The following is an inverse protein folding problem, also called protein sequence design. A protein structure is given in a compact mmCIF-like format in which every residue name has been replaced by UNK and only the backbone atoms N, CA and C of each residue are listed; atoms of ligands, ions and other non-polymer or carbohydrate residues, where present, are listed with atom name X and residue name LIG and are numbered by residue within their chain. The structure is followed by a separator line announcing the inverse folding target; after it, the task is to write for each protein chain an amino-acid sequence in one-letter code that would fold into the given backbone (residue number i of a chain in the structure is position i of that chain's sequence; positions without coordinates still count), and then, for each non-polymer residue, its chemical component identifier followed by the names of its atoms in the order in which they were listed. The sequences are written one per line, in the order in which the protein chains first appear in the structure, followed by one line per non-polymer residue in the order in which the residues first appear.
data_IF_890920489905
#
_entry.id   IF_890920489905
#
_cell.length_a   1.000
_cell.length_b   1.000
_cell.length_c   1.000
_cell.angle_alpha   90.00
_cell.angle_beta   90.00
_cell.angle_gamma   90.00
#
_symmetry.space_group_name_H-M   'P 1'
#
loop_
_entity.id
_entity.type
_entity.pdbx_description
1 polymer ?
#
# COMPACT_ATOMS: atom_id res chain seq x y z
N UNK A 1 -62.96 -65.07 -28.71
CA UNK A 1 -63.35 -64.00 -28.29
C UNK A 1 -64.53 -63.91 -27.26
N UNK A 2 -64.37 -63.42 -26.03
CA UNK A 2 -64.75 -62.41 -25.52
C UNK A 2 -64.29 -61.45 -24.47
N UNK A 3 -64.09 -60.15 -24.31
CA UNK A 3 -64.15 -59.63 -23.51
C UNK A 3 -64.79 -59.25 -22.16
N UNK A 4 -64.28 -58.93 -21.18
CA UNK A 4 -64.94 -57.98 -20.22
C UNK A 4 -64.31 -57.78 -19.02
N UNK A 5 -63.59 -56.88 -18.30
CA UNK A 5 -64.00 -55.57 -17.72
C UNK A 5 -64.97 -55.50 -16.79
N UNK A 6 -64.97 -55.09 -15.37
CA UNK A 6 -63.85 -53.69 -14.81
C UNK A 6 -64.60 -54.46 -13.10
N UNK A 7 -64.46 -53.88 -11.74
CA UNK A 7 -63.23 -52.77 -11.53
C UNK A 7 -63.14 -53.01 -10.02
N UNK A 8 -62.30 -52.37 -9.12
CA UNK A 8 -61.76 -51.50 -8.19
C UNK A 8 -60.55 -51.63 -7.26
N UNK A 9 -60.34 -50.84 -7.25
CA UNK A 9 -60.03 -49.71 -5.82
C UNK A 9 -59.44 -48.81 -5.95
N UNK A 10 -59.91 -47.86 -4.62
CA UNK A 10 -59.10 -46.77 -4.55
C UNK A 10 -57.46 -46.68 -3.70
N UNK A 11 -57.25 -45.60 -3.83
CA UNK A 11 -55.84 -44.94 -3.76
C UNK A 11 -55.40 -43.69 -3.60
N UNK A 12 -55.43 -42.66 -2.77
CA UNK A 12 -55.27 -41.51 -2.51
C UNK A 12 -53.64 -41.60 -2.33
N UNK A 13 -52.86 -40.67 -3.23
CA UNK A 13 -51.43 -40.61 -3.05
C UNK A 13 -50.93 -38.95 -2.92
N UNK A 14 -50.84 -38.43 -1.53
CA UNK A 14 -50.09 -36.99 -1.56
C UNK A 14 -48.95 -37.07 -1.89
N UNK A 15 -48.78 -36.29 -3.46
CA UNK A 15 -47.64 -35.81 -3.81
C UNK A 15 -47.02 -34.65 -3.45
N UNK A 16 -46.15 -34.62 -2.11
CA UNK A 16 -45.62 -33.69 -1.60
C UNK A 16 -44.41 -33.64 -2.66
N UNK A 17 -44.44 -32.34 -3.21
CA UNK A 17 -43.45 -31.86 -3.99
C UNK A 17 -41.75 -31.18 -3.11
N UNK A 18 -41.06 -31.93 -2.49
CA UNK A 18 -40.04 -31.15 -2.08
C UNK A 18 -38.80 -30.95 -2.76
N UNK A 19 -39.60 -29.64 -3.32
CA UNK A 19 -38.67 -28.65 -3.39
C UNK A 19 -37.18 -28.44 -3.04
N UNK A 20 -36.07 -29.12 -3.33
CA UNK A 20 -34.55 -28.69 -2.69
C UNK A 20 -33.97 -28.00 -3.57
N UNK A 21 -34.45 -26.70 -3.68
CA UNK A 21 -33.55 -25.58 -3.91
C UNK A 21 -32.17 -25.29 -3.15
N UNK A 22 -31.26 -26.63 -3.70
CA UNK A 22 -29.87 -26.40 -3.19
C UNK A 22 -29.22 -25.39 -4.29
N UNK A 23 -29.49 -24.07 -3.66
CA UNK A 23 -28.54 -22.84 -3.95
C UNK A 23 -27.04 -22.66 -3.81
N UNK A 24 -26.62 -23.79 -4.29
CA UNK A 24 -25.01 -23.41 -4.47
C UNK A 24 -24.75 -22.29 -5.50
N UNK A 25 -24.53 -21.02 -4.39
CA UNK A 25 -24.28 -19.71 -5.26
C UNK A 25 -22.63 -20.32 -5.38
N UNK A 26 -22.14 -19.96 -6.76
CA UNK A 26 -21.11 -19.79 -7.28
C UNK A 26 -20.39 -19.74 -5.92
N UNK A 27 -19.82 -20.89 -5.62
CA UNK A 27 -18.44 -20.55 -4.38
C UNK A 27 -17.20 -20.01 -5.17
N UNK A 28 -16.67 -18.93 -4.92
CA UNK A 28 -15.72 -17.98 -5.19
C UNK A 28 -14.47 -18.86 -5.24
N UNK A 29 -13.64 -18.70 -6.36
CA UNK A 29 -12.44 -19.59 -5.74
C UNK A 29 -11.57 -18.95 -5.08
N UNK A 30 -10.99 -20.64 -4.36
CA UNK A 30 -10.05 -20.21 -3.77
C UNK A 30 -8.71 -19.35 -3.72
N UNK A 31 -7.66 -19.40 -3.27
CA UNK A 31 -6.63 -18.43 -3.28
C UNK A 31 -5.76 -18.90 -4.65
N UNK A 32 -5.14 -18.84 -5.73
CA UNK A 32 -4.80 -18.94 -6.25
C UNK A 32 -3.84 -17.66 -7.31
N UNK A 33 -2.75 -18.62 -8.23
CA UNK A 33 -1.94 -17.08 -8.77
C UNK A 33 -2.54 -16.35 -9.50
N UNK A 34 -3.53 -16.54 -9.95
CA UNK A 34 -4.11 -15.55 -11.08
C UNK A 34 -4.66 -14.29 -10.08
N UNK A 35 -5.72 -14.80 -8.94
CA UNK A 35 -6.25 -13.47 -8.30
C UNK A 35 -5.37 -12.84 -7.54
N UNK A 36 -4.47 -13.26 -7.12
CA UNK A 36 -3.53 -12.77 -5.88
C UNK A 36 -2.67 -12.14 -6.56
N UNK A 37 -2.35 -12.15 -8.03
CA UNK A 37 -1.41 -11.53 -8.89
C UNK A 37 -2.17 -10.52 -9.33
N UNK A 38 -3.58 -10.21 -9.81
CA UNK A 38 -4.70 -8.89 -10.14
C UNK A 38 -4.83 -8.31 -8.70
N UNK A 39 -4.76 -9.06 -7.40
CA UNK A 39 -5.06 -8.20 -6.15
C UNK A 39 -3.73 -7.58 -5.93
N UNK A 40 -2.29 -8.09 -5.74
CA UNK A 40 -1.19 -7.54 -5.74
C UNK A 40 -1.13 -6.05 -6.42
N UNK A 41 -1.10 -6.25 -8.20
CA UNK A 41 -1.11 -5.44 -8.78
C UNK A 41 -1.94 -4.23 -8.69
N UNK A 42 -3.33 -4.21 -8.37
CA UNK A 42 -4.42 -3.40 -7.92
C UNK A 42 -3.83 -2.94 -6.42
N UNK A 43 -3.19 -3.63 -5.78
CA UNK A 43 -2.63 -3.47 -4.06
C UNK A 43 -1.77 -2.00 -4.58
N UNK A 44 -0.40 -2.62 -5.75
CA UNK A 44 0.72 -2.08 -5.98
C UNK A 44 0.13 -0.26 -6.80
N UNK A 45 -0.27 -0.85 -7.65
CA UNK A 45 -0.92 1.00 -8.44
C UNK A 45 -1.23 1.76 -7.35
N UNK A 46 -2.00 1.54 -5.75
CA UNK A 46 -2.63 2.22 -5.20
C UNK A 46 -1.83 2.71 -4.07
N UNK A 47 -1.06 2.46 -3.40
CA UNK A 47 0.32 1.82 -2.10
C UNK A 47 1.39 1.78 -2.70
N UNK A 48 1.83 1.60 -3.85
CA UNK A 48 3.29 1.13 -4.39
C UNK A 48 4.42 2.00 -4.13
N UNK A 49 3.55 3.34 -3.85
CA UNK A 49 4.63 4.27 -3.28
C UNK A 49 5.96 4.68 -2.36
N UNK A 50 7.01 4.83 -2.29
CA UNK A 50 7.65 4.72 -1.46
C UNK A 50 7.87 6.02 -0.76
N UNK A 51 6.80 6.46 -0.14
CA UNK A 51 7.41 8.18 0.21
C UNK A 51 8.36 8.51 1.34
N UNK A 52 8.57 9.76 1.49
CA UNK A 52 9.42 10.03 2.77
C UNK A 52 8.91 10.68 4.11
N UNK A 53 7.31 10.62 3.91
CA UNK A 53 6.47 11.34 4.86
C UNK A 53 7.08 12.75 5.30
N UNK A 54 6.90 13.54 4.11
CA UNK A 54 7.12 15.11 3.66
C UNK A 54 5.90 15.61 3.10
N UNK A 55 5.04 15.96 3.91
CA UNK A 55 3.76 15.92 3.12
C UNK A 55 3.40 17.35 3.05
N UNK A 56 3.73 18.16 3.78
CA UNK A 56 3.67 19.27 4.36
C UNK A 56 5.28 20.39 3.71
N UNK A 57 4.61 21.29 3.05
CA UNK A 57 5.62 22.21 2.63
C UNK A 57 5.57 23.45 2.53
N UNK A 58 6.15 24.58 2.96
CA UNK A 58 7.60 24.45 3.17
C UNK A 58 8.16 23.73 4.23
N UNK A 59 9.15 23.47 4.43
CA UNK A 59 10.00 22.85 5.75
C UNK A 59 10.80 23.72 6.63
N UNK A 60 10.48 23.98 7.39
CA UNK A 60 11.42 25.02 8.64
C UNK A 60 11.81 23.68 9.10
N UNK A 61 12.97 24.07 9.11
CA UNK A 61 14.45 23.48 10.31
C UNK A 61 15.12 24.70 11.41
N UNK A 62 14.58 24.54 12.40
CA UNK A 62 15.16 25.45 13.50
C UNK A 62 16.69 25.50 13.34
N UNK A 63 17.20 26.72 13.59
CA UNK A 63 18.84 27.13 13.77
C UNK A 63 19.19 26.07 14.36
N UNK A 64 18.87 25.81 15.61
CA UNK A 64 19.11 25.15 17.21
C UNK A 64 18.97 23.72 16.60
N UNK A 65 18.51 22.96 15.82
CA UNK A 65 18.48 21.66 14.87
C UNK A 65 19.84 21.37 14.03
N UNK A 66 20.38 22.55 13.89
CA UNK A 66 21.46 22.03 12.70
C UNK A 66 22.59 21.66 13.64
N UNK A 67 23.18 20.71 12.87
CA UNK A 67 24.02 20.27 13.46
C UNK A 67 23.89 18.91 14.04
N UNK A 68 23.02 18.58 14.55
CA UNK A 68 21.98 17.63 15.39
C UNK A 68 21.45 16.48 14.32
N UNK A 69 21.10 15.54 14.89
CA UNK A 69 20.86 13.40 14.18
C UNK A 69 19.70 14.81 14.29
N UNK A 70 19.01 15.36 14.55
CA UNK A 70 17.57 15.54 13.86
C UNK A 70 17.02 14.91 12.61
N UNK A 71 15.89 14.33 12.12
CA UNK A 71 15.97 13.77 10.89
C UNK A 71 15.93 14.87 9.47
N UNK A 72 15.06 16.05 9.77
CA UNK A 72 15.15 17.23 8.31
C UNK A 72 16.82 17.28 8.53
N UNK A 73 17.25 18.14 9.70
CA UNK A 73 18.56 18.48 9.96
C UNK A 73 19.82 17.99 9.26
N UNK A 74 19.34 16.58 9.13
CA UNK A 74 20.35 15.74 8.20
C UNK A 74 19.79 15.55 6.65
N UNK A 75 18.35 15.50 6.59
CA UNK A 75 18.05 15.50 5.16
C UNK A 75 18.16 16.48 4.35
N UNK A 76 17.13 17.22 4.60
CA UNK A 76 17.37 18.52 3.99
C UNK A 76 18.52 18.83 3.41
N UNK A 77 19.51 19.41 3.89
CA UNK A 77 20.33 19.92 3.08
C UNK A 77 21.26 18.82 1.79
N UNK A 78 21.03 17.83 2.26
CA UNK A 78 20.84 16.57 0.96
C UNK A 78 20.44 17.11 -0.32
N UNK A 79 19.17 17.04 0.03
CA UNK A 79 18.05 17.25 -1.24
C UNK A 79 18.23 18.86 -1.99
N UNK A 80 18.68 19.57 -0.67
CA UNK A 80 19.26 21.03 -1.46
C UNK A 80 20.34 20.92 -2.50
N UNK A 81 21.39 20.19 -2.17
CA UNK A 81 22.35 19.81 -2.94
C UNK A 81 22.15 19.10 -3.93
N UNK A 82 21.24 18.20 -4.05
CA UNK A 82 20.77 17.64 -5.02
C UNK A 82 19.57 18.95 -5.84
N UNK A 83 19.61 20.01 -6.21
CA UNK A 83 18.47 20.67 -6.21
C UNK A 83 16.97 20.48 -6.27
N UNK A 84 16.71 19.34 -5.56
CA UNK A 84 15.27 19.14 -5.19
C UNK A 84 14.41 19.86 -3.93
N UNK A 85 15.12 20.67 -3.35
CA UNK A 85 14.49 22.25 -2.70
C UNK A 85 15.64 23.43 -2.52
N UNK A 86 15.15 24.31 -2.64
CA UNK A 86 16.12 25.43 -1.89
C UNK A 86 16.35 26.01 -0.66
N UNK A 87 17.29 26.29 0.37
CA UNK A 87 16.94 27.13 1.10
C UNK A 87 16.83 28.32 1.70
N UNK A 88 16.47 29.11 2.23
CA UNK A 88 16.05 30.45 2.69
C UNK A 88 16.12 30.65 4.03
N UNK A 89 16.56 31.68 4.82
CA UNK A 89 16.04 32.44 6.06
C UNK A 89 14.90 32.66 6.33
N UNK A 90 14.46 32.54 7.33
CA UNK A 90 12.81 32.61 7.98
C UNK A 90 12.99 33.23 9.58
N UNK A 91 11.93 33.51 9.52
CA UNK A 91 11.78 33.52 11.13
C UNK A 91 10.04 33.38 11.25
N UNK A 92 9.85 32.53 12.40
CA UNK A 92 8.52 31.78 12.34
C UNK A 92 7.78 31.64 13.93
N UNK A 93 6.59 31.96 14.53
CA UNK A 93 6.53 31.52 15.87
C UNK A 93 7.01 29.65 15.84
N UNK A 94 7.63 29.81 16.98
CA UNK A 94 7.86 28.25 17.44
C UNK A 94 6.37 27.78 18.40
N UNK A 95 6.20 26.52 17.21
CA UNK A 95 5.25 25.71 17.59
C UNK A 95 5.65 25.06 18.75
N UNK A 96 6.85 24.75 19.45
CA UNK A 96 6.86 23.70 20.53
C UNK A 96 6.89 24.60 21.36
N UNK A 97 7.05 26.35 21.96
CA UNK A 97 6.91 27.25 22.72
C UNK A 97 6.33 28.47 22.46
N UNK A 98 5.03 28.56 22.23
CA UNK A 98 4.16 29.80 21.82
C UNK A 98 5.07 31.03 22.52
N UNK A 99 5.29 30.91 23.42
CA UNK A 99 5.67 32.20 24.28
C UNK A 99 6.92 32.79 24.65
N UNK A 100 7.63 31.77 23.46
CA UNK A 100 9.20 31.94 22.97
C UNK A 100 9.55 32.87 22.10
N UNK A 101 8.42 32.88 21.39
CA UNK A 101 8.10 34.14 20.34
C UNK A 101 8.64 33.40 19.01
N UNK A 102 8.85 34.73 18.22
CA UNK A 102 10.33 34.13 16.59
C UNK A 102 10.88 33.72 17.01
N UNK A 103 11.18 32.17 16.08
CA UNK A 103 12.71 31.62 16.15
C UNK A 103 13.25 31.37 14.54
N UNK A 104 14.23 31.84 14.68
CA UNK A 104 15.25 30.97 13.19
C UNK A 104 15.47 30.14 12.62
N UNK A 105 14.63 30.26 11.53
CA UNK A 105 14.92 28.85 10.51
C UNK A 105 15.43 28.81 9.29
N UNK A 106 15.78 27.93 9.00
CA UNK A 106 16.14 27.37 7.56
C UNK A 106 15.05 26.63 6.84
N UNK A 107 14.02 27.20 6.24
CA UNK A 107 12.72 27.11 5.34
C UNK A 107 13.61 26.21 3.66
N UNK A 108 12.89 25.49 3.80
CA UNK A 108 13.21 24.96 2.43
C UNK A 108 12.07 24.28 1.69
N UNK A 109 12.41 24.86 0.31
CA UNK A 109 10.90 24.88 -0.20
C UNK A 109 11.00 23.73 -1.58
N UNK A 110 10.65 23.81 -2.45
CA UNK A 110 10.50 22.81 -3.57
C UNK A 110 10.82 23.58 -4.62
N UNK A 111 11.95 23.06 -5.15
CA UNK A 111 12.11 24.28 -6.80
C UNK A 111 11.20 23.05 -7.60
N UNK A 112 11.68 23.38 -8.37
CA UNK A 112 10.82 22.64 -9.95
C UNK A 112 11.29 21.07 -10.64
N UNK A 113 12.54 21.39 -10.01
CA UNK A 113 13.00 19.67 -9.96
C UNK A 113 12.06 18.85 -9.16
N UNK A 114 12.13 19.16 -7.63
CA UNK A 114 11.92 18.79 -6.65
C UNK A 114 9.99 18.62 -6.90
N UNK A 115 9.72 19.50 -7.23
CA UNK A 115 7.97 19.07 -7.74
C UNK A 115 8.07 17.69 -8.62
N UNK A 116 8.94 17.64 -9.45
CA UNK A 116 8.42 16.43 -10.21
C UNK A 116 8.01 15.09 -9.16
N UNK A 117 8.92 15.05 -7.90
CA UNK A 117 8.66 13.87 -7.36
C UNK A 117 8.22 14.19 -5.88
N UNK A 118 7.07 15.10 -6.13
CA UNK A 118 5.82 15.47 -5.15
C UNK A 118 4.61 14.42 -5.51
N UNK A 119 3.86 13.79 -5.44
CA UNK A 119 2.80 13.47 -5.41
C UNK A 119 1.61 13.41 -4.91
N UNK A 120 0.89 14.72 -6.04
CA UNK A 120 -0.62 15.36 -4.95
C UNK A 120 -1.75 13.91 -4.97
N UNK A 121 -2.34 13.79 -3.71
CA UNK A 121 -3.15 12.78 -3.58
C UNK A 121 -4.45 13.06 -2.67
N UNK A 122 -5.19 12.57 -2.23
CA UNK A 122 -6.20 12.06 -1.55
C UNK A 122 -6.26 11.54 -0.44
N UNK A 123 -5.75 12.06 0.80
CA UNK A 123 -6.18 12.82 1.92
C UNK A 123 -4.80 13.85 2.06
N UNK A 124 -3.78 13.52 1.38
CA UNK A 124 -2.60 14.22 1.71
C UNK A 124 -1.12 14.15 0.79
N UNK A 125 -0.83 14.55 -0.01
CA UNK A 125 0.54 14.07 -0.89
C UNK A 125 1.57 13.79 0.11
N UNK A 126 2.92 13.57 -0.52
CA UNK A 126 3.61 13.91 -0.20
C UNK A 126 5.17 13.66 -1.14
N UNK A 127 6.63 13.26 -0.54
CA UNK A 127 7.12 13.48 -1.56
C UNK A 127 8.33 12.27 -1.45
N UNK A 128 7.76 11.70 -2.77
CA UNK A 128 7.80 10.25 -2.99
C UNK A 128 9.51 9.93 -3.96
N UNK A 129 10.07 8.51 -3.34
CA UNK A 129 11.30 8.23 -3.70
C UNK A 129 11.24 7.31 -5.00
N UNK A 130 10.40 6.68 -4.76
CA UNK A 130 10.06 5.13 -6.17
C UNK A 130 8.29 5.21 -5.86
N UNK A 131 8.48 3.69 -6.99
CA UNK A 131 7.18 3.13 -7.19
C UNK A 131 7.72 1.69 -7.34
N UNK A 132 6.89 0.98 -6.57
CA UNK A 132 6.61 -0.45 -6.37
C UNK A 132 5.76 -1.14 -7.50
N UNK A 133 6.30 -2.11 -8.34
CA UNK A 133 5.50 -2.68 -9.07
C UNK A 133 5.42 -4.50 -8.43
N UNK A 134 5.15 -5.23 -9.10
CA UNK A 134 5.45 -6.83 -8.34
C UNK A 134 6.10 -7.18 -9.68
N UNK A 135 6.88 -7.55 -9.34
CA UNK A 135 7.96 -8.73 -9.75
C UNK A 135 7.22 -10.27 -10.04
N UNK A 136 7.16 -10.58 -9.18
CA UNK A 136 6.57 -11.88 -8.64
C UNK A 136 5.97 -12.34 -7.51
N UNK A 137 4.91 -13.14 -7.67
CA UNK A 137 4.89 -14.16 -6.09
C UNK A 137 5.62 -15.30 -5.78
N UNK A 138 6.23 -15.56 -4.83
CA UNK A 138 7.01 -16.23 -4.06
C UNK A 138 5.77 -17.56 -3.85
N UNK A 139 4.94 -16.81 -2.60
CA UNK A 139 4.12 -18.16 -2.40
C UNK A 139 3.24 -17.07 -1.39
N UNK A 140 2.12 -17.84 -1.15
CA UNK A 140 1.14 -17.76 -0.02
C UNK A 140 0.89 -18.27 0.93
N UNK A 141 0.40 -17.96 2.17
CA UNK A 141 -0.37 -18.85 3.17
C UNK A 141 -1.29 -18.67 4.11
N UNK A 142 -2.05 -19.46 4.08
CA UNK A 142 -3.23 -18.96 5.40
C UNK A 142 -2.99 -18.81 6.45
N UNK A 143 -3.63 -17.38 7.72
CA UNK A 143 -3.06 -16.68 8.40
C UNK A 143 -3.85 -17.95 9.49
N UNK A 144 -3.15 -18.32 10.51
CA UNK A 144 -3.49 -19.73 11.30
C UNK A 144 -4.28 -18.71 12.87
N UNK A 145 -3.74 -17.73 12.63
CA UNK A 145 -4.36 -16.48 13.92
C UNK A 145 -5.50 -16.08 13.49
N UNK A 146 -5.87 -15.43 11.82
CA UNK A 146 -6.96 -14.56 11.69
C UNK A 146 -8.30 -15.17 12.08
N UNK A 147 -9.04 -13.95 12.35
CA UNK A 147 -10.39 -14.29 13.00
C UNK A 147 -11.11 -14.47 12.29
N UNK A 148 -11.12 -14.45 10.68
CA UNK A 148 -11.60 -15.07 9.10
C UNK A 148 -11.29 -15.43 9.03
N UNK A 149 -11.86 -17.06 8.72
CA UNK A 149 -10.78 -18.19 8.15
C UNK A 149 -10.21 -17.54 6.31
N UNK A 150 -10.42 -16.63 6.26
CA UNK A 150 -10.06 -15.95 4.59
C UNK A 150 -9.14 -15.24 4.18
N UNK A 151 -8.16 -15.25 5.48
CA UNK A 151 -7.31 -14.29 5.30
C UNK A 151 -5.61 -15.03 4.87
N UNK A 152 -4.92 -14.62 3.85
CA UNK A 152 -3.67 -15.21 3.40
C UNK A 152 -2.46 -13.61 3.22
N UNK A 153 -1.55 -14.61 3.33
CA UNK A 153 -0.49 -13.75 3.33
C UNK A 153 0.27 -14.04 2.15
N UNK A 154 0.53 -13.14 1.43
CA UNK A 154 1.00 -12.97 -0.02
C UNK A 154 2.28 -12.70 0.25
N UNK A 155 3.27 -13.55 0.15
CA UNK A 155 5.15 -13.39 -0.12
C UNK A 155 5.38 -12.73 -1.71
N UNK A 156 5.73 -11.84 -1.92
CA UNK A 156 6.57 -11.09 -2.99
C UNK A 156 7.77 -10.36 -3.42
N UNK A 157 8.14 -10.61 -4.64
CA UNK A 157 9.21 -10.01 -5.20
C UNK A 157 8.59 -8.38 -5.84
N UNK A 158 9.99 -7.20 -5.73
CA UNK A 158 9.03 -6.16 -6.50
C UNK A 158 9.89 -5.46 -7.93
N UNK A 159 9.80 -5.37 -8.66
CA UNK A 159 10.39 -4.03 -9.44
C UNK A 159 10.10 -2.66 -8.50
N UNK A 160 11.44 -1.95 -8.96
CA UNK A 160 11.02 -0.26 -8.65
C UNK A 160 11.40 0.38 -10.14
N UNK A 161 10.96 1.57 -10.32
CA UNK A 161 10.68 2.62 -10.87
C UNK A 161 11.31 3.93 -9.53
N UNK A 162 12.87 4.02 -9.46
CA UNK A 162 13.73 4.97 -8.68
C UNK A 162 13.70 5.92 -9.24
N UNK A 163 13.55 6.86 -8.25
CA UNK A 163 13.77 8.72 -8.88
C UNK A 163 15.57 8.84 -8.79
N UNK A 164 16.29 9.20 -10.09
CA UNK A 164 17.61 9.52 -10.25
C UNK A 164 18.70 9.65 -9.08
N UNK A 165 17.87 10.51 -8.26
CA UNK A 165 18.62 11.11 -7.09
C UNK A 165 18.72 10.21 -6.03
N UNK A 166 17.84 8.70 -5.85
CA UNK A 166 18.12 7.94 -4.75
C UNK A 166 19.54 7.24 -5.25
N UNK A 167 20.12 7.32 -6.31
CA UNK A 167 21.49 6.49 -6.40
C UNK A 167 22.24 7.19 -5.90
N UNK A 168 22.32 8.42 -5.37
CA UNK A 168 23.36 9.06 -4.91
C UNK A 168 23.54 8.40 -3.21
N UNK A 169 25.41 8.94 -2.82
CA UNK A 169 25.70 7.75 -2.00
C UNK A 169 24.80 8.90 -0.97
N UNK A 170 25.14 10.08 -0.67
CA UNK A 170 24.71 10.62 0.83
C UNK A 170 23.19 10.71 0.99
N UNK A 171 22.09 10.41 -0.03
CA UNK A 171 20.80 10.16 -0.16
C UNK A 171 21.02 9.16 0.69
N UNK A 172 21.46 8.07 0.02
CA UNK A 172 21.40 6.48 0.96
C UNK A 172 21.68 6.11 2.67
N UNK A 173 22.73 7.66 2.49
CA UNK A 173 23.16 7.77 4.15
C UNK A 173 21.72 8.21 4.75
N UNK A 174 21.60 8.91 4.81
CA UNK A 174 20.34 10.18 5.34
C UNK A 174 18.97 9.73 4.98
N UNK A 175 19.01 8.52 3.92
CA UNK A 175 17.62 7.65 3.87
C UNK A 175 17.64 6.33 3.53
N UNK A 176 17.75 5.33 4.78
CA UNK A 176 18.30 3.82 5.03
C UNK A 176 17.42 3.19 4.34
N UNK A 177 16.02 3.35 4.67
CA UNK A 177 14.34 2.71 4.10
C UNK A 177 14.67 2.46 2.51
N UNK A 178 14.90 4.00 2.08
CA UNK A 178 15.09 3.87 0.42
C UNK A 178 15.76 3.45 0.20
N UNK A 179 17.30 3.26 0.30
CA UNK A 179 17.84 2.77 0.17
C UNK A 179 17.75 1.34 0.34
N UNK A 180 17.61 1.03 1.11
CA UNK A 180 17.26 -0.91 1.76
C UNK A 180 16.07 -1.23 0.61
N UNK A 181 14.89 -0.64 0.33
CA UNK A 181 14.10 -1.01 -0.96
C UNK A 181 14.44 -0.75 -1.78
N UNK A 182 15.00 0.15 -2.93
CA UNK A 182 15.98 0.31 -3.99
C UNK A 182 16.87 -0.95 -4.28
N UNK A 183 17.56 -1.13 -3.12
CA UNK A 183 19.06 -2.07 -3.46
C UNK A 183 18.27 -3.35 -3.66
N UNK A 184 16.85 -3.89 -2.22
CA UNK A 184 16.22 -5.15 -2.49
C UNK A 184 15.18 -5.65 -4.03
N UNK A 185 15.48 -4.44 -4.97
CA UNK A 185 14.41 -4.75 -6.47
C UNK A 185 15.00 -6.02 -6.79
N UNK A 186 14.27 -6.90 -7.23
CA UNK A 186 13.69 -7.99 -7.74
C UNK A 186 14.47 -9.07 -6.64
N UNK A 187 14.75 -9.27 -5.77
CA UNK A 187 15.22 -10.10 -4.70
C UNK A 187 14.90 -9.94 -3.34
N UNK A 188 14.62 -8.66 -2.54
CA UNK A 188 13.57 -8.85 -1.15
C UNK A 188 12.47 -9.21 -1.15
N UNK A 189 12.15 -10.01 -0.44
CA UNK A 189 10.65 -10.52 -0.58
C UNK A 189 9.56 -9.73 0.89
N UNK A 190 8.94 -9.27 0.19
CA UNK A 190 7.44 -8.33 0.88
C UNK A 190 6.28 -9.46 1.47
N UNK A 191 5.63 -9.21 2.31
CA UNK A 191 4.38 -9.45 2.65
C UNK A 191 3.60 -8.77 2.33
N UNK A 192 2.46 -9.08 2.13
CA UNK A 192 0.62 -8.45 1.82
C UNK A 192 0.02 -9.44 2.37
N UNK A 193 -0.68 -8.86 3.37
CA UNK A 193 -2.23 -9.37 3.70
C UNK A 193 -3.01 -9.16 3.07
N UNK A 194 -4.24 -10.10 2.52
CA UNK A 194 -5.42 -10.17 1.62
C UNK A 194 -6.39 -10.58 2.48
N UNK A 195 -7.44 -10.27 2.66
CA UNK A 195 -8.50 -11.14 2.92
C UNK A 195 -9.38 -11.42 1.77
N UNK A 196 -10.18 -12.60 2.01
CA UNK A 196 -11.41 -12.69 0.04
C UNK A 196 -12.57 -12.02 1.06
N UNK A 197 -13.49 -11.38 -0.18
CA UNK A 197 -14.45 -10.69 -0.16
C UNK A 197 -15.62 -10.76 -1.28
N UNK A 198 -16.80 -11.19 -1.54
CA UNK A 198 -17.79 -11.58 -2.62
C UNK A 198 -17.27 -10.67 -4.02
N UNK A 199 -16.23 -9.91 -3.58
CA UNK A 199 -16.00 -9.58 -5.27
C UNK A 199 -14.15 -9.85 -5.47
N UNK A 200 -13.15 -10.58 -4.70
CA UNK A 200 -12.19 -10.46 -4.81
C UNK A 200 -11.42 -10.34 -3.60
N UNK A 201 -9.75 -10.66 -3.75
CA UNK A 201 -9.37 -10.56 -2.88
C UNK A 201 -9.07 -9.26 -2.72
N UNK A 202 -9.05 -8.66 -1.46
CA UNK A 202 -8.79 -7.11 -0.58
C UNK A 202 -7.65 -6.94 0.16
N UNK A 203 -6.77 -6.05 0.42
CA UNK A 203 -5.84 -6.13 1.01
C UNK A 203 -6.75 -5.84 2.80
N UNK A 204 -6.11 -6.90 3.77
CA UNK A 204 -6.37 -6.78 5.04
C UNK A 204 -5.88 -5.89 5.33
N UNK A 205 -6.64 -4.93 6.79
CA UNK A 205 -6.26 -3.44 7.17
C UNK A 205 -5.43 -4.40 8.44
N UNK A 206 -4.38 -3.71 8.73
CA UNK A 206 -3.30 -3.50 9.81
C UNK A 206 -3.68 -2.96 11.09
#
# INVERSE_FOLDING_TARGET
MNNKILPAALGAALLSSLALLSSCGPQQPEANLQNLTAAMNAYLAKKGDLCLGKTRWPIDVPQREAGTRARNALQMPVLERLGLVSASKAKVEDEKDKEAGEIEVTRYALTGEGKKYFLEREPQGDFCAAHLTLDKIVGWETRKDAKEPSEVVVTYTYRIDAAPWTGDTEVQKVFPMVDRVVRGAGTMQLKQNFRRTDTGWVPAEV
#
